data_IF_088432822512
#
_entry.id   IF_088432822512
#
_cell.length_a   1.000
_cell.length_b   1.000
_cell.length_c   1.000
_cell.angle_alpha   90.00
_cell.angle_beta   90.00
_cell.angle_gamma   90.00
#
_symmetry.space_group_name_H-M   'P 1'
#
loop_
_entity.id
_entity.type
_entity.pdbx_description
1 polymer ?
#
# COMPACT_ATOMS: atom_id res chain seq x y z
N UNK A 1 -12.06 16.94 10.85
CA UNK A 1 -11.79 17.32 9.47
C UNK A 1 -10.82 16.69 8.62
N UNK A 2 -10.72 16.12 7.61
CA UNK A 2 -9.76 15.78 6.84
C UNK A 2 -8.66 17.01 6.71
N UNK A 3 -7.42 16.54 6.96
CA UNK A 3 -6.50 17.74 6.16
C UNK A 3 -6.05 17.55 4.30
N UNK A 4 -6.74 18.07 3.78
CA UNK A 4 -7.22 17.97 2.22
C UNK A 4 -5.47 17.71 2.04
N UNK A 5 -5.16 19.35 1.70
CA UNK A 5 -3.70 19.52 1.34
C UNK A 5 -2.28 18.14 1.42
N UNK A 6 -2.37 17.52 2.94
CA UNK A 6 -1.53 16.60 3.12
C UNK A 6 -2.08 15.35 2.42
N UNK A 7 -3.80 15.03 2.43
CA UNK A 7 -4.14 14.24 2.14
C UNK A 7 -3.58 13.82 0.20
N UNK A 8 -4.08 15.05 -0.03
CA UNK A 8 -3.51 15.14 -2.12
C UNK A 8 -1.76 15.02 -1.88
N UNK A 9 -0.90 15.54 -1.16
CA UNK A 9 0.55 15.51 -1.22
C UNK A 9 0.67 13.71 -1.19
N UNK A 10 0.45 13.16 -0.13
CA UNK A 10 0.47 11.49 -0.06
C UNK A 10 0.01 10.97 -0.94
N UNK A 11 -1.11 10.99 -1.38
CA UNK A 11 -2.34 10.97 -2.65
C UNK A 11 -0.88 10.65 -3.98
N UNK A 12 -0.34 11.79 -4.32
CA UNK A 12 0.49 12.33 -5.27
C UNK A 12 1.94 11.36 -5.23
N UNK A 13 2.03 11.16 -4.22
CA UNK A 13 3.51 10.29 -3.97
C UNK A 13 3.07 8.93 -3.90
N UNK A 14 2.19 8.46 -3.86
CA UNK A 14 1.44 6.82 -3.94
C UNK A 14 1.16 6.64 -5.67
N UNK A 15 0.75 7.45 -6.18
CA UNK A 15 0.61 7.77 -7.11
C UNK A 15 2.04 7.57 -8.20
N UNK A 16 2.97 8.46 -7.54
CA UNK A 16 4.17 8.18 -8.23
C UNK A 16 4.56 6.82 -7.99
N UNK A 17 4.46 5.92 -6.85
CA UNK A 17 4.93 4.88 -6.05
C UNK A 17 4.35 3.82 -7.39
N UNK A 18 2.99 3.83 -7.83
CA UNK A 18 2.27 3.03 -8.46
C UNK A 18 2.67 3.04 -9.96
N UNK A 19 2.97 4.39 -10.57
CA UNK A 19 3.58 4.31 -12.13
C UNK A 19 4.87 3.57 -11.77
N UNK A 20 6.03 3.74 -10.76
CA UNK A 20 6.97 2.70 -11.05
C UNK A 20 6.90 1.23 -11.05
N UNK A 21 5.63 1.06 -9.90
CA UNK A 21 5.82 -0.90 -10.19
C UNK A 21 4.92 -1.24 -11.44
N UNK A 22 4.13 -0.42 -11.61
CA UNK A 22 3.29 -0.24 -13.01
C UNK A 22 4.34 -0.90 -14.42
N UNK A 23 5.64 0.01 -13.97
CA UNK A 23 6.83 0.18 -15.33
C UNK A 23 7.45 -1.19 -15.57
N UNK A 24 6.71 -2.19 -13.91
CA UNK A 24 7.95 -3.39 -13.81
C UNK A 24 6.68 -4.20 -13.67
N UNK A 25 5.73 -4.42 -14.13
CA UNK A 25 4.49 -5.42 -13.70
C UNK A 25 4.92 -6.64 -14.08
N UNK A 26 5.25 -6.45 -15.95
CA UNK A 26 5.19 -7.52 -16.29
C UNK A 26 6.35 -8.12 -16.34
N UNK A 27 7.74 -7.82 -15.43
CA UNK A 27 9.15 -8.38 -15.85
C UNK A 27 8.95 -9.86 -15.30
N UNK A 28 9.55 -10.84 -15.86
CA UNK A 28 10.06 -12.28 -15.67
C UNK A 28 10.56 -12.49 -14.61
N UNK A 29 9.70 -14.11 -14.32
CA UNK A 29 10.38 -14.28 -12.99
C UNK A 29 12.04 -14.45 -13.03
N UNK A 30 12.43 -14.87 -14.19
CA UNK A 30 13.98 -15.67 -14.67
C UNK A 30 14.84 -14.29 -14.13
N UNK A 31 14.39 -13.47 -14.99
CA UNK A 31 14.42 -11.85 -15.09
C UNK A 31 14.71 -11.27 -13.50
N UNK A 32 13.53 -11.08 -12.93
CA UNK A 32 13.53 -10.73 -11.68
C UNK A 32 14.36 -11.29 -10.28
N UNK A 33 14.49 -12.94 -10.92
CA UNK A 33 15.79 -13.21 -9.53
C UNK A 33 17.07 -12.60 -10.03
N UNK A 34 17.01 -12.76 -11.44
CA UNK A 34 18.80 -12.30 -11.95
C UNK A 34 19.16 -11.32 -11.94
N UNK A 35 18.39 -10.14 -12.14
CA UNK A 35 19.00 -9.01 -11.55
C UNK A 35 18.75 -8.06 -10.13
N UNK A 36 19.70 -8.39 -9.48
CA UNK A 36 19.74 -7.75 -8.33
C UNK A 36 19.15 -6.40 -7.79
N UNK A 37 19.66 -5.55 -8.81
CA UNK A 37 19.06 -3.73 -8.62
C UNK A 37 17.57 -4.09 -9.13
N UNK A 38 17.21 -4.40 -9.87
CA UNK A 38 16.00 -4.70 -10.23
C UNK A 38 14.82 -5.20 -9.29
N UNK A 39 15.31 -6.58 -8.51
CA UNK A 39 14.73 -6.71 -7.21
C UNK A 39 15.01 -5.78 -6.16
N UNK A 40 15.72 -5.61 -5.75
CA UNK A 40 15.53 -4.01 -4.64
C UNK A 40 15.02 -2.90 -4.77
N UNK A 41 15.29 -2.70 -6.49
CA UNK A 41 14.06 -1.22 -6.72
C UNK A 41 12.66 -2.06 -6.35
N UNK A 42 12.37 -2.97 -6.98
CA UNK A 42 10.77 -3.30 -6.72
C UNK A 42 10.49 -3.33 -5.51
N UNK A 43 11.28 -4.30 -4.49
CA UNK A 43 11.37 -4.06 -3.07
C UNK A 43 10.95 -3.21 -2.45
N UNK A 44 11.89 -2.46 -2.65
CA UNK A 44 11.99 -0.90 -1.56
C UNK A 44 10.66 0.18 -2.55
N UNK A 45 10.14 0.11 -3.77
CA UNK A 45 9.11 1.04 -3.93
C UNK A 45 7.81 0.29 -3.51
N UNK A 46 7.63 -1.00 -3.54
CA UNK A 46 6.87 -1.64 -3.22
C UNK A 46 6.57 -1.75 -1.08
N UNK A 47 7.45 -1.43 -0.76
CA UNK A 47 7.79 -0.67 0.92
C UNK A 47 6.82 0.36 0.76
N UNK A 48 7.42 1.44 -0.33
CA UNK A 48 7.20 3.03 0.08
C UNK A 48 5.60 3.12 -0.14
N UNK A 49 5.01 2.41 -0.82
CA UNK A 49 3.79 2.74 -1.65
C UNK A 49 2.91 2.26 -0.29
N UNK A 50 3.16 1.08 0.11
CA UNK A 50 2.07 0.43 0.89
C UNK A 50 2.51 1.43 2.33
N UNK A 51 3.49 2.01 2.67
CA UNK A 51 3.75 3.07 3.53
C UNK A 51 2.69 4.59 3.38
N UNK A 52 2.62 4.84 2.13
CA UNK A 52 2.04 5.64 1.74
C UNK A 52 0.89 5.23 2.36
N UNK A 53 0.16 4.23 2.17
CA UNK A 53 -1.01 3.87 1.98
C UNK A 53 -1.54 4.19 3.70
N UNK A 54 -0.52 3.39 4.45
CA UNK A 54 -0.65 3.49 5.93
C UNK A 54 -0.55 4.92 6.71
N UNK A 55 0.32 6.10 5.98
CA UNK A 55 0.02 7.38 6.13
C UNK A 55 -0.66 7.83 5.78
N UNK A 56 -1.89 7.80 4.58
CA UNK A 56 -3.10 8.41 4.39
C UNK A 56 -3.95 8.11 5.31
N UNK A 57 -4.16 6.36 5.42
CA UNK A 57 -4.79 6.17 6.59
C UNK A 57 -4.99 6.52 7.80
N UNK A 58 -3.80 6.63 8.59
CA UNK A 58 -3.42 7.29 10.22
C UNK A 58 -3.49 8.53 9.85
N UNK A 59 -3.60 9.41 8.83
CA UNK A 59 -3.49 10.88 9.04
C UNK A 59 -5.51 11.11 8.88
N UNK A 60 -5.92 9.97 8.02
CA UNK A 60 -7.46 10.38 8.16
C UNK A 60 -7.81 9.97 9.24
N UNK A 61 -7.52 8.59 10.07
CA UNK A 61 -7.60 8.28 11.82
C UNK A 61 -7.91 9.33 12.57
N UNK A 62 -6.60 9.91 12.47
CA UNK A 62 -6.40 10.99 13.39
C UNK A 62 -7.55 11.98 13.19
N UNK A 63 -7.46 12.34 12.25
CA UNK A 63 -8.01 13.98 11.88
C UNK A 63 -9.51 13.59 12.16
N UNK A 64 -10.13 12.42 12.02
CA UNK A 64 -11.33 12.35 12.04
C UNK A 64 -11.55 11.31 13.47
N UNK A 65 -10.98 11.68 14.26
CA UNK A 65 -11.37 11.09 15.72
C UNK A 65 -12.10 10.05 15.53
N UNK A 66 -11.08 8.78 14.93
CA UNK A 66 -11.58 7.30 14.56
C UNK A 66 -10.79 6.89 15.53
N UNK A 67 -11.36 5.61 16.25
CA UNK A 67 -10.69 4.86 17.29
C UNK A 67 -9.18 4.27 17.03
N UNK A 68 -8.47 4.30 17.50
CA UNK A 68 -6.71 4.32 18.01
C UNK A 68 -6.34 2.75 17.25
N UNK A 69 -5.54 2.53 16.19
CA UNK A 69 -5.32 1.46 15.71
C UNK A 69 -4.20 0.61 16.84
N UNK A 70 -4.36 -0.74 16.50
CA UNK A 70 -3.34 -1.25 17.86
C UNK A 70 -2.35 -1.49 17.21
N UNK A 71 -2.08 -1.80 15.79
CA UNK A 71 -0.90 -2.03 14.88
C UNK A 71 -1.14 -1.45 13.18
N UNK A 72 -0.25 -1.96 12.49
CA UNK A 72 -0.25 -1.71 10.93
C UNK A 72 -2.01 -2.12 10.09
N UNK A 73 -2.25 -3.40 10.42
CA UNK A 73 -3.08 -4.26 9.73
C UNK A 73 -4.67 -3.60 10.56
N UNK A 74 -4.21 -3.04 11.32
CA UNK A 74 -5.54 -2.51 12.43
C UNK A 74 -6.07 -1.32 11.78
N UNK A 75 -4.77 -0.40 11.21
CA UNK A 75 -5.23 0.62 10.82
C UNK A 75 -6.03 0.55 9.56
N UNK A 76 -6.70 -0.26 8.43
CA UNK A 76 -7.28 -0.46 7.51
C UNK A 76 -8.44 -0.82 7.87
N UNK A 77 -8.45 -1.75 9.31
CA UNK A 77 -9.83 -2.58 9.77
C UNK A 77 -10.38 -0.93 10.50
N UNK A 78 -10.14 -0.40 10.85
CA UNK A 78 -10.36 0.85 11.48
C UNK A 78 -11.34 2.18 10.28
N UNK A 79 -10.17 2.27 9.36
CA UNK A 79 -10.69 2.51 7.88
C UNK A 79 -12.26 2.00 7.62
N UNK A 80 -11.97 0.79 6.89
CA UNK A 80 -13.16 -0.55 6.71
C UNK A 80 -14.55 0.02 7.83
N UNK A 81 -14.55 -0.03 9.03
CA UNK A 81 -15.23 0.00 9.96
C UNK A 81 -16.36 1.40 9.98
N UNK A 82 -15.45 2.74 9.69
CA UNK A 82 -15.57 4.19 9.38
C UNK A 82 -16.43 4.14 8.10
N UNK A 83 -16.22 3.30 7.46
CA UNK A 83 -17.07 3.76 6.06
C UNK A 83 -16.31 4.21 4.73
N UNK A 84 -15.12 3.91 5.25
CA UNK A 84 -13.99 4.75 3.83
C UNK A 84 -13.56 3.49 3.16
N UNK A 85 -13.54 2.21 3.08
CA UNK A 85 -13.02 1.18 2.40
C UNK A 85 -14.03 0.15 2.53
N UNK A 86 -14.80 -0.23 1.30
CA UNK A 86 -15.38 -1.61 1.32
C UNK A 86 -14.68 -2.89 2.12
N UNK A 87 -15.41 -3.79 2.24
CA UNK A 87 -14.98 -5.05 3.17
C UNK A 87 -14.08 -5.64 3.03
N UNK A 88 -14.39 -6.00 1.91
CA UNK A 88 -13.77 -6.98 0.51
C UNK A 88 -12.12 -5.96 0.39
N UNK A 89 -12.61 -4.79 -0.18
CA UNK A 89 -10.88 -4.31 -0.29
C UNK A 89 -10.26 -3.96 1.14
N UNK A 90 -10.79 -3.64 2.87
CA UNK A 90 -10.37 -3.46 3.80
C UNK A 90 -9.83 -5.51 3.93
N UNK A 91 -10.01 -6.15 3.95
CA UNK A 91 -9.69 -7.64 3.80
C UNK A 91 -8.36 -7.79 3.10
N UNK A 92 -8.18 -7.04 1.74
CA UNK A 92 -7.02 -6.85 1.10
C UNK A 92 -5.78 -6.24 1.62
N UNK A 93 -6.20 -5.37 2.06
CA UNK A 93 -5.21 -3.85 2.51
C UNK A 93 -4.46 -4.34 3.81
N UNK A 94 -5.47 -5.37 4.71
CA UNK A 94 -5.12 -5.83 5.94
C UNK A 94 -3.27 -6.85 5.27
N UNK A 95 -3.69 -7.54 4.42
CA UNK A 95 -2.80 -8.48 3.81
C UNK A 95 -1.39 -7.89 3.64
N UNK A 96 -1.86 -7.05 2.98
CA UNK A 96 -0.97 -5.98 2.23
C UNK A 96 0.09 -5.59 3.41
N UNK A 97 -0.69 -5.46 4.49
CA UNK A 97 -0.24 -4.70 5.85
C UNK A 97 0.94 -5.51 6.39
N UNK A 98 0.17 -7.03 6.30
CA UNK A 98 1.13 -7.84 7.50
C UNK A 98 2.27 -8.05 6.15
N UNK A 99 2.07 -7.85 4.89
CA UNK A 99 3.57 -8.10 4.25
C UNK A 99 4.58 -7.70 4.24
N UNK A 100 4.19 -5.86 4.48
CA UNK A 100 5.07 -4.99 5.16
C UNK A 100 5.58 -5.48 6.13
N UNK A 101 5.21 -6.12 6.92
CA UNK A 101 6.11 -6.19 8.28
C UNK A 101 6.92 -7.50 8.04
N UNK A 102 6.98 -8.25 6.61
CA UNK A 102 7.79 -8.99 6.76
C UNK A 102 8.53 -8.39 6.19
N UNK A 103 8.97 -7.71 5.12
CA UNK A 103 9.50 -7.09 4.50
C UNK A 103 10.35 -6.39 5.26
N UNK A 104 9.73 -5.31 6.23
CA UNK A 104 10.60 -4.83 6.98
C UNK A 104 11.13 -5.51 8.17
N UNK A 105 10.77 -6.70 9.08
CA UNK A 105 11.19 -7.22 10.30
C UNK A 105 12.07 -8.58 9.61
N UNK A 106 11.74 -8.42 8.53
CA UNK A 106 12.50 -10.34 8.39
C UNK A 106 12.98 -10.48 6.78
N UNK A 107 12.92 -9.58 6.01
CA UNK A 107 13.60 -9.75 4.63
C UNK A 107 14.58 -10.45 4.67
N UNK A 108 15.40 -10.61 5.50
CA UNK A 108 16.34 -11.74 5.25
C UNK A 108 15.86 -13.02 4.91
N UNK A 109 14.66 -13.15 5.21
CA UNK A 109 14.23 -14.36 4.72
C UNK A 109 12.30 -14.37 3.81
N UNK A 110 13.05 -13.30 3.52
CA UNK A 110 11.89 -13.00 2.21
C UNK A 110 12.32 -13.19 0.95
N UNK A 111 11.40 -14.49 0.42
CA UNK A 111 11.88 -15.08 -0.91
C UNK A 111 11.08 -14.37 -1.83
N UNK A 112 12.35 -14.26 -3.32
CA UNK A 112 12.17 -13.06 -4.00
C UNK A 112 11.20 -13.47 -4.93
N UNK A 113 10.89 -15.06 -5.03
CA UNK A 113 9.90 -15.60 -5.93
C UNK A 113 8.69 -15.01 -5.04
N UNK A 114 8.45 -15.17 -4.24
CA UNK A 114 7.31 -14.29 -3.66
C UNK A 114 6.94 -13.55 -3.71
N UNK A 115 7.92 -12.29 -3.45
CA UNK A 115 7.40 -10.96 -4.27
C UNK A 115 7.38 -11.00 -6.01
N UNK A 116 8.02 -11.56 -6.40
CA UNK A 116 7.38 -11.38 -7.51
C UNK A 116 5.90 -11.95 -8.01
N UNK A 117 5.83 -13.13 -7.23
CA UNK A 117 4.27 -13.56 -7.23
C UNK A 117 3.13 -12.61 -7.01
N UNK A 118 3.64 -11.86 -6.35
CA UNK A 118 2.64 -11.16 -5.25
C UNK A 118 2.38 -9.54 -5.68
N UNK A 119 3.44 -9.12 -6.55
CA UNK A 119 3.66 -7.40 -7.43
C UNK A 119 2.10 -7.40 -7.79
N UNK A 120 2.07 -7.93 -8.86
CA UNK A 120 0.64 -7.45 -9.71
C UNK A 120 -0.89 -7.40 -8.56
N UNK A 121 -1.21 -8.02 -8.00
CA UNK A 121 -2.06 -8.38 -6.78
C UNK A 121 -2.03 -7.44 -5.63
N UNK A 122 -0.55 -6.93 -5.27
CA UNK A 122 -0.45 -5.59 -4.55
C UNK A 122 -0.71 -4.36 -5.31
N UNK A 123 -0.31 -4.41 -6.83
CA UNK A 123 -0.52 -3.16 -7.31
C UNK A 123 -1.97 -2.78 -8.13
N UNK A 124 -2.85 -3.71 -8.24
CA UNK A 124 -4.19 -3.55 -7.94
C UNK A 124 -4.94 -2.82 -6.82
N UNK A 125 -4.34 -3.64 -5.74
CA UNK A 125 -4.75 -3.42 -4.14
C UNK A 125 -4.49 -2.31 -4.02
N UNK A 126 -3.53 -1.15 -4.29
CA UNK A 126 -2.53 -0.21 -4.22
C UNK A 126 -3.69 1.32 -5.09
N UNK A 127 -3.97 0.74 -6.03
CA UNK A 127 -4.79 1.65 -6.93
C UNK A 127 -6.32 1.57 -6.60
N UNK A 128 -6.62 0.50 -6.23
CA UNK A 128 -8.39 0.51 -5.32
C UNK A 128 -8.30 1.37 -4.27
N UNK A 129 -7.58 1.29 -3.41
CA UNK A 129 -7.14 1.75 -2.26
C UNK A 129 -7.20 3.41 -2.81
N UNK A 130 -6.28 4.02 -3.43
CA UNK A 130 -6.14 5.27 -3.93
C UNK A 130 -7.34 6.06 -4.73
N UNK A 131 -8.38 5.19 -5.95
CA UNK A 131 -9.00 5.86 -6.11
C UNK A 131 -10.11 5.64 -4.79
N UNK A 132 -10.74 4.33 -4.30
CA UNK A 132 -11.32 4.92 -3.00
C UNK A 132 -11.28 5.70 -2.22
N UNK A 133 -9.86 5.90 -1.99
CA UNK A 133 -9.65 7.43 -0.98
C UNK A 133 -9.85 8.92 -1.95
N UNK A 134 -9.72 8.75 -3.24
CA UNK A 134 -10.02 9.82 -3.36
C UNK A 134 -11.80 10.29 -3.91
N UNK A 135 -12.48 9.18 -4.03
CA UNK A 135 -13.84 8.55 -4.10
C UNK A 135 -14.32 9.79 -2.89
N UNK A 136 -14.27 8.82 -1.90
CA UNK A 136 -14.68 9.15 -0.66
C UNK A 136 -14.27 10.55 -0.01
N UNK A 137 -13.17 11.33 -0.48
CA UNK A 137 -13.08 12.60 0.35
C UNK A 137 -13.19 13.68 -0.83
N UNK A 138 -14.25 12.82 -2.24
CA UNK A 138 -14.53 13.95 -3.44
C UNK A 138 -13.14 14.55 -4.21
N UNK A 139 -11.59 14.10 -3.75
CA UNK A 139 -10.65 14.28 -4.84
C UNK A 139 -10.68 13.88 -6.14
N UNK A 140 -10.22 14.57 -7.32
CA UNK A 140 -10.07 14.26 -8.95
C UNK A 140 -8.91 13.74 -9.20
#
# INVERSE_FOLDING_TARGET
MVDMEVIRHRLALLSEYIADLEAEKDVGLKEFLADKRLRRYIERTLHLAVESCLDIAGHIISDEGLREPRDNKDIFAVLGESGYLPEELTRKLMKMAQFRNIIVHDYARLDAEVIWGILKRVLDDLRLFMLTIKERLGIS
#
